data_IF_457293263059
#
_entry.id   IF_457293263059
#
_cell.length_a   1.000
_cell.length_b   1.000
_cell.length_c   1.000
_cell.angle_alpha   90.00
_cell.angle_beta   90.00
_cell.angle_gamma   90.00
#
_symmetry.space_group_name_H-M   'P 1'
#
loop_
_entity.id
_entity.type
_entity.pdbx_description
1 polymer ?
#
# COMPACT_ATOMS: atom_id res chain seq x y z
N UNK A 1 16.01 30.00 5.31
CA UNK A 1 16.88 29.39 6.45
C UNK A 1 18.47 30.71 5.99
N UNK A 2 18.74 31.48 7.00
CA UNK A 2 19.54 32.49 6.75
C UNK A 2 20.99 31.67 6.75
N UNK A 3 22.25 31.77 6.20
CA UNK A 3 23.17 30.60 6.04
C UNK A 3 23.11 29.14 6.18
N UNK A 4 21.79 28.74 5.88
CA UNK A 4 21.64 27.03 6.11
C UNK A 4 21.24 26.76 7.32
N UNK A 5 21.23 27.44 8.63
CA UNK A 5 20.61 27.19 9.98
C UNK A 5 18.89 27.33 9.39
N UNK A 6 18.53 26.15 10.57
CA UNK A 6 17.06 26.21 11.21
C UNK A 6 17.20 27.51 11.58
N UNK A 7 15.82 28.16 11.40
CA UNK A 7 15.31 29.34 12.25
C UNK A 7 14.44 28.70 12.72
N UNK A 8 13.41 27.93 13.22
CA UNK A 8 12.05 27.52 13.60
C UNK A 8 11.71 26.14 13.09
N UNK A 9 11.50 25.42 13.77
CA UNK A 9 10.49 24.13 13.40
C UNK A 9 8.77 25.14 13.88
N UNK A 10 8.22 24.73 12.50
CA UNK A 10 6.68 25.26 12.37
C UNK A 10 5.58 24.20 12.92
N UNK A 11 5.74 22.69 12.43
CA UNK A 11 4.62 21.78 12.43
C UNK A 11 5.59 20.63 13.47
N UNK A 12 4.70 20.08 14.81
CA UNK A 12 4.78 19.08 15.38
C UNK A 12 3.97 18.07 15.34
N UNK A 13 4.48 16.62 15.55
CA UNK A 13 3.68 15.74 15.84
C UNK A 13 3.74 14.32 15.31
N UNK A 14 2.97 13.30 15.45
CA UNK A 14 3.36 11.77 14.33
C UNK A 14 2.61 11.62 13.50
N UNK A 15 2.57 12.41 12.30
CA UNK A 15 1.99 12.94 11.11
C UNK A 15 2.95 13.42 10.12
N UNK A 16 2.48 13.54 9.26
CA UNK A 16 3.44 14.06 7.42
C UNK A 16 2.74 15.24 7.48
N UNK A 17 3.77 16.62 6.96
CA UNK A 17 3.00 17.34 5.78
C UNK A 17 3.36 16.65 4.21
N UNK A 18 2.45 16.35 3.38
CA UNK A 18 2.80 16.09 2.36
C UNK A 18 3.59 17.15 1.16
N UNK A 19 2.97 18.26 1.60
CA UNK A 19 3.32 19.68 0.87
C UNK A 19 3.40 20.51 1.37
N UNK A 20 4.27 22.22 0.94
CA UNK A 20 4.06 22.99 1.82
C UNK A 20 4.41 24.28 0.78
N UNK A 21 3.23 25.09 0.86
CA UNK A 21 3.35 26.08 -0.46
C UNK A 21 3.48 27.86 0.41
N UNK A 22 4.46 28.49 0.19
CA UNK A 22 3.85 29.75 1.12
C UNK A 22 3.34 30.93 0.19
N UNK A 23 2.61 31.39 1.14
CA UNK A 23 1.25 32.47 0.76
C UNK A 23 2.57 33.70 -0.27
N UNK A 24 1.91 34.38 -1.27
CA UNK A 24 2.50 36.06 -1.65
C UNK A 24 2.98 36.77 -1.05
N UNK A 25 1.99 36.30 0.29
CA UNK A 25 2.39 37.77 1.09
C UNK A 25 3.81 37.84 2.30
N UNK A 26 3.78 36.09 2.53
CA UNK A 26 4.94 35.71 2.98
C UNK A 26 4.26 35.64 4.93
N UNK A 27 2.78 35.75 5.01
CA UNK A 27 2.38 35.59 6.35
C UNK A 27 1.88 34.26 6.32
N UNK A 28 1.94 33.21 5.66
CA UNK A 28 0.62 32.10 5.79
C UNK A 28 1.53 30.67 4.62
N UNK A 29 1.78 29.76 5.49
CA UNK A 29 2.10 28.38 4.81
C UNK A 29 0.90 27.69 4.60
N UNK A 30 0.12 27.07 2.97
CA UNK A 30 -0.26 26.04 3.13
C UNK A 30 0.36 24.76 2.60
N UNK A 31 -0.07 23.72 3.71
CA UNK A 31 0.38 22.90 4.02
C UNK A 31 -1.11 21.64 3.77
N UNK A 32 -0.58 20.43 2.89
CA UNK A 32 -1.15 18.98 2.97
C UNK A 32 -0.76 18.28 4.17
N UNK A 33 -1.12 18.05 4.78
CA UNK A 33 -1.17 16.98 6.07
C UNK A 33 -2.17 16.00 6.19
N UNK A 34 -1.24 14.51 6.91
CA UNK A 34 -1.99 13.89 8.03
C UNK A 34 -2.48 13.93 9.16
N UNK A 35 -2.14 15.52 9.87
CA UNK A 35 -2.42 15.70 11.38
C UNK A 35 -4.01 14.86 11.60
N UNK A 36 -5.43 15.05 10.93
CA UNK A 36 -6.63 14.89 11.32
C UNK A 36 -6.32 13.15 11.67
N UNK A 37 -5.62 12.32 10.47
CA UNK A 37 -5.57 11.08 10.62
C UNK A 37 -4.85 10.48 9.79
N UNK A 38 -3.94 9.40 9.82
CA UNK A 38 -3.04 8.73 8.87
C UNK A 38 -4.22 8.35 7.73
N UNK A 39 -5.06 8.15 7.73
CA UNK A 39 -6.16 7.91 6.61
C UNK A 39 -6.42 8.90 5.85
N UNK A 40 -6.44 10.06 6.38
CA UNK A 40 -6.92 11.48 5.40
C UNK A 40 -5.74 12.83 5.43
N UNK A 41 -5.97 13.09 4.17
CA UNK A 41 -4.89 14.34 3.40
C UNK A 41 -5.69 15.81 3.85
N UNK A 42 -5.02 16.23 4.69
CA UNK A 42 -6.68 17.82 4.75
C UNK A 42 -5.24 18.96 4.30
N UNK A 43 -5.83 19.89 3.81
CA UNK A 43 -5.22 21.45 3.37
C UNK A 43 -5.32 21.92 4.95
N UNK A 44 -4.26 22.63 5.08
CA UNK A 44 -4.11 23.34 6.38
C UNK A 44 -3.31 24.75 5.87
N UNK A 45 -4.08 25.91 6.21
CA UNK A 45 -3.44 27.33 6.51
C UNK A 45 -2.71 27.51 7.97
N UNK A 46 -1.57 27.89 7.70
CA UNK A 46 -0.17 27.98 9.18
C UNK A 46 -0.06 29.17 8.87
N UNK A 47 -0.28 30.14 10.05
CA UNK A 47 -0.06 31.58 10.25
C UNK A 47 1.67 31.69 10.66
N UNK A 48 2.59 32.52 10.05
CA UNK A 48 3.84 32.04 10.16
C UNK A 48 4.35 32.88 11.37
N UNK A 49 3.82 33.95 11.79
CA UNK A 49 4.37 34.40 12.81
C UNK A 49 3.91 33.64 14.18
N UNK A 50 2.93 32.90 14.40
CA UNK A 50 2.51 32.40 15.97
C UNK A 50 2.30 30.49 15.70
N UNK A 51 2.56 30.46 14.89
CA UNK A 51 2.21 28.53 14.18
C UNK A 51 1.07 28.13 14.59
N UNK A 52 -0.13 29.52 14.24
CA UNK A 52 -1.30 28.77 14.49
C UNK A 52 -1.93 27.70 13.36
N UNK A 53 -2.56 26.81 13.05
CA UNK A 53 -3.18 26.18 11.91
C UNK A 53 -4.84 26.18 12.42
N UNK A 54 -5.03 26.36 10.93
CA UNK A 54 -6.73 26.59 10.51
C UNK A 54 -6.55 25.29 9.45
N UNK A 55 -7.99 24.04 9.70
CA UNK A 55 -8.25 22.98 8.09
C UNK A 55 -9.04 24.21 7.69
N UNK A 56 -8.78 23.59 6.36
CA UNK A 56 -9.44 24.56 5.12
C UNK A 56 -10.58 23.27 4.44
N UNK A 57 -10.18 22.50 4.26
CA UNK A 57 -10.66 21.29 3.90
C UNK A 57 -11.83 20.53 4.80
N UNK A 58 -13.18 20.80 4.65
CA UNK A 58 -13.76 20.65 6.19
C UNK A 58 -14.32 18.98 6.55
N UNK A 59 -14.82 18.27 4.96
CA UNK A 59 -15.25 17.04 4.64
C UNK A 59 -14.04 16.16 5.18
N UNK A 60 -14.32 15.08 5.84
CA UNK A 60 -13.00 14.07 5.92
C UNK A 60 -12.91 13.02 4.30
N UNK A 61 -11.89 12.67 4.17
CA UNK A 61 -11.23 11.71 3.39
C UNK A 61 -9.97 12.40 2.59
N UNK A 62 -9.41 11.80 1.15
CA UNK A 62 -8.78 12.36 0.84
C UNK A 62 -8.36 13.43 -0.23
N UNK A 63 -8.24 14.00 0.45
CA UNK A 63 -8.01 15.67 -0.72
C UNK A 63 -7.00 16.25 -1.07
N UNK A 64 -6.86 16.76 -2.86
CA UNK A 64 -5.90 16.85 -3.50
C UNK A 64 -6.33 18.28 -3.96
N UNK A 65 -6.28 19.38 -2.66
CA UNK A 65 -6.70 20.96 -3.56
C UNK A 65 -6.19 21.75 -3.64
N UNK A 66 -5.98 22.40 -4.72
CA UNK A 66 -5.09 23.34 -5.64
C UNK A 66 -5.79 24.96 -5.50
N UNK A 67 -4.54 25.23 -4.92
CA UNK A 67 -4.50 27.09 -4.51
C UNK A 67 -4.49 28.21 -5.83
N UNK A 68 -5.24 28.65 -5.68
CA UNK A 68 -4.96 30.36 -6.53
C UNK A 68 -3.77 30.64 -6.25
N UNK A 69 -3.13 30.90 -7.01
CA UNK A 69 -1.65 32.21 -6.48
C UNK A 69 -1.95 33.16 -5.35
N UNK A 70 -3.33 34.01 -5.74
CA UNK A 70 -3.81 34.74 -4.73
C UNK A 70 -3.70 34.38 -3.20
N UNK A 71 -4.01 33.06 -3.28
CA UNK A 71 -4.22 32.76 -1.87
C UNK A 71 -5.89 32.53 -1.39
N UNK A 72 -6.39 33.18 -2.03
CA UNK A 72 -8.66 33.43 -1.78
C UNK A 72 -9.19 32.44 -2.35
N UNK A 73 -8.75 31.65 -3.43
CA UNK A 73 -9.79 30.48 -4.65
C UNK A 73 -9.05 29.32 -3.82
N UNK A 74 -10.43 28.44 -3.47
CA UNK A 74 -9.02 26.46 -3.41
C UNK A 74 -10.03 25.94 -4.99
N UNK A 75 -9.81 25.06 -5.48
CA UNK A 75 -10.27 23.76 -5.94
C UNK A 75 -9.92 23.13 -5.46
N UNK A 76 -10.90 22.19 -4.56
CA UNK A 76 -10.20 20.49 -3.90
C UNK A 76 -11.57 19.53 -4.99
N UNK A 77 -10.44 18.37 -4.66
CA UNK A 77 -10.69 17.42 -5.56
C UNK A 77 -10.89 16.43 -4.39
N UNK A 78 -11.80 15.51 -4.10
CA UNK A 78 -12.21 14.68 -2.49
C UNK A 78 -12.74 13.81 -3.21
N UNK A 79 -12.63 12.51 -2.16
CA UNK A 79 -13.49 11.18 -1.95
C UNK A 79 -13.48 10.97 -0.76
N UNK A 80 -13.86 10.44 0.25
CA UNK A 80 -14.19 9.19 1.51
C UNK A 80 -14.72 8.09 0.56
N UNK A 81 -14.74 7.09 2.10
CA UNK A 81 -15.31 6.18 1.59
C UNK A 81 -16.38 5.87 1.40
N UNK A 82 -17.05 6.72 1.63
CA UNK A 82 -18.78 7.20 1.38
C UNK A 82 -19.02 7.38 -0.31
N UNK A 83 -18.29 8.18 -0.23
CA UNK A 83 -18.23 9.56 -1.55
C UNK A 83 -17.31 9.12 -2.52
N UNK A 84 -17.49 8.87 -3.54
CA UNK A 84 -16.80 8.72 -4.91
C UNK A 84 -15.81 10.14 -5.36
N UNK A 85 -16.10 10.76 -6.35
CA UNK A 85 -15.30 12.06 -6.08
C UNK A 85 -16.20 13.22 -6.65
N UNK A 86 -15.58 14.24 -5.87
CA UNK A 86 -16.40 15.36 -5.49
C UNK A 86 -15.23 16.07 -5.80
N UNK A 87 -15.71 17.54 -6.58
CA UNK A 87 -14.88 18.76 -7.31
C UNK A 87 -15.46 20.03 -6.51
N UNK A 88 -15.26 20.57 -5.52
CA UNK A 88 -15.58 21.71 -5.43
C UNK A 88 -15.05 22.81 -5.57
N UNK A 89 -15.48 24.01 -5.26
CA UNK A 89 -14.39 25.63 -5.72
C UNK A 89 -14.89 26.37 -4.38
N UNK A 90 -14.33 26.71 -3.69
CA UNK A 90 -14.33 27.80 -2.43
C UNK A 90 -13.55 29.25 -2.18
N UNK A 91 -14.18 30.24 -2.06
CA UNK A 91 -13.87 31.34 -1.99
C UNK A 91 -13.17 31.71 -0.52
N UNK A 92 -11.78 31.74 0.16
CA UNK A 92 -11.39 31.41 1.38
C UNK A 92 -12.13 32.72 2.50
N UNK A 93 -11.68 33.60 1.29
CA UNK A 93 -11.94 35.16 2.33
C UNK A 93 -13.59 35.50 2.55
N UNK A 94 -14.63 34.33 1.88
CA UNK A 94 -16.14 34.70 2.12
C UNK A 94 -16.28 33.53 2.72
N UNK A 95 -15.78 32.22 3.12
CA UNK A 95 -16.00 30.91 3.60
C UNK A 95 -17.29 30.27 2.49
N UNK A 96 -17.52 31.07 0.99
CA UNK A 96 -18.77 30.06 0.22
C UNK A 96 -17.98 29.26 -0.46
N UNK A 97 -18.65 28.36 -0.24
CA UNK A 97 -18.56 26.81 -1.35
C UNK A 97 -19.42 26.66 -2.50
N UNK A 98 -18.85 26.18 -3.93
CA UNK A 98 -19.77 25.79 -4.50
C UNK A 98 -19.24 24.40 -4.97
N UNK A 99 -20.63 23.21 -4.73
CA UNK A 99 -19.94 22.14 -5.50
C UNK A 99 -19.95 22.16 -7.32
N UNK A 100 -18.83 21.80 -7.60
CA UNK A 100 -18.78 21.63 -9.70
C UNK A 100 -18.62 20.15 -9.98
N UNK A 101 -18.82 19.60 -9.55
CA UNK A 101 -18.83 18.21 -9.71
C UNK A 101 -19.10 17.02 -8.51
N UNK A 102 -20.07 15.97 -8.55
CA UNK A 102 -20.55 15.19 -7.38
C UNK A 102 -20.47 13.76 -8.52
N UNK A 103 -19.60 13.36 -8.61
CA UNK A 103 -19.39 12.25 -9.75
C UNK A 103 -20.48 11.05 -9.17
N UNK A 104 -21.39 10.20 -10.01
CA UNK A 104 -22.50 9.34 -9.59
C UNK A 104 -21.53 7.78 -8.78
N UNK A 105 -21.69 6.81 -8.40
CA UNK A 105 -21.36 5.88 -7.97
C UNK A 105 -20.89 4.93 -9.14
N UNK A 106 -19.97 4.45 -9.45
CA UNK A 106 -19.85 3.85 -10.63
C UNK A 106 -20.31 2.40 -10.27
N UNK A 107 -20.45 2.05 -8.84
CA UNK A 107 -21.34 0.70 -8.77
C UNK A 107 -22.12 0.73 -8.84
N UNK A 108 -23.21 1.70 -8.78
CA UNK A 108 -24.10 1.82 -8.64
C UNK A 108 -25.00 0.83 -9.78
N UNK A 109 -26.31 0.07 -8.82
CA UNK A 109 -27.12 -1.14 -9.96
C UNK A 109 -25.92 -2.63 -9.82
N UNK A 110 -24.28 -2.68 -8.98
CA UNK A 110 -23.86 -3.64 -8.94
C UNK A 110 -24.31 -4.24 -7.34
N UNK A 111 -24.24 -5.83 -6.87
CA UNK A 111 -24.20 -6.33 -5.59
C UNK A 111 -22.50 -6.07 -5.08
N UNK A 112 -22.66 -4.92 -3.93
CA UNK A 112 -21.22 -4.24 -3.69
C UNK A 112 -21.33 -5.68 -2.38
N UNK A 113 -19.57 -5.93 -2.46
CA UNK A 113 -19.02 -7.01 -0.92
C UNK A 113 -19.31 -6.10 0.24
N UNK A 114 -19.46 -6.37 1.66
CA UNK A 114 -19.10 -5.79 2.68
C UNK A 114 -17.18 -5.27 2.81
N UNK A 115 -17.23 -3.53 2.80
CA UNK A 115 -15.67 -3.07 2.67
C UNK A 115 -15.44 -2.58 4.01
N UNK A 116 -14.56 -3.19 5.45
CA UNK A 116 -14.01 -2.58 6.34
C UNK A 116 -13.05 -1.89 6.47
N UNK A 117 -12.92 -1.02 7.24
CA UNK A 117 -11.61 -1.01 7.61
C UNK A 117 -12.10 -0.96 9.49
N UNK A 118 -10.63 -1.14 9.92
CA UNK A 118 -9.95 -0.89 11.22
C UNK A 118 -8.83 -1.07 11.30
N UNK A 119 -8.47 -2.04 12.89
CA UNK A 119 -6.71 -1.30 13.47
C UNK A 119 -6.40 -2.84 14.24
N UNK A 120 -5.44 -2.78 14.07
CA UNK A 120 -4.90 -3.97 14.77
C UNK A 120 -3.69 -3.77 15.71
N UNK A 121 -3.10 -4.13 16.38
CA UNK A 121 -1.42 -4.28 17.09
C UNK A 121 -0.43 -4.85 15.84
N UNK A 122 0.69 -3.72 15.84
CA UNK A 122 1.77 -4.71 15.27
C UNK A 122 1.91 -5.42 15.74
N UNK A 123 3.46 -6.20 15.06
CA UNK A 123 4.33 -7.02 16.36
C UNK A 123 5.16 -6.57 17.51
N UNK A 124 4.97 -5.15 17.51
CA UNK A 124 5.77 -4.56 19.05
C UNK A 124 4.42 -4.31 19.76
N UNK A 125 3.01 -5.23 19.51
CA UNK A 125 2.03 -4.82 20.73
C UNK A 125 1.40 -3.16 21.21
N UNK A 126 2.05 -2.82 20.49
CA UNK A 126 1.84 -0.84 20.77
C UNK A 126 1.66 -0.19 19.51
N UNK A 127 1.83 -0.02 18.63
CA UNK A 127 1.32 0.48 17.33
C UNK A 127 0.09 -0.14 16.88
N UNK A 128 -0.96 0.69 16.49
CA UNK A 128 -2.56 0.24 16.06
C UNK A 128 -1.73 0.59 14.21
N UNK A 129 -2.13 -0.57 13.51
CA UNK A 129 -2.30 -0.65 11.84
C UNK A 129 -3.76 -1.13 11.11
N UNK A 130 -3.36 0.30 10.12
CA UNK A 130 -5.26 -0.07 9.42
C UNK A 130 -5.11 -0.83 8.44
N UNK A 131 -6.34 -1.75 8.78
CA UNK A 131 -6.29 -2.67 7.70
C UNK A 131 -7.84 -2.34 6.86
N UNK A 132 -7.61 -2.63 5.43
CA UNK A 132 -8.93 -3.29 5.27
C UNK A 132 -9.22 -4.68 4.81
N UNK A 133 -10.72 -4.76 4.83
CA UNK A 133 -11.30 -6.05 4.79
C UNK A 133 -12.14 -6.29 3.81
N UNK A 134 -12.24 -6.53 2.43
CA UNK A 134 -13.30 -6.99 1.56
C UNK A 134 -13.73 -8.42 1.74
N UNK A 135 -15.10 -8.61 1.90
CA UNK A 135 -15.72 -9.75 1.99
C UNK A 135 -17.07 -9.88 1.37
N UNK A 136 -17.59 -11.14 1.12
CA UNK A 136 -19.37 -11.55 0.73
C UNK A 136 -19.93 -10.47 1.12
N UNK A 137 -20.87 -9.86 0.80
CA UNK A 137 -22.11 -8.57 1.39
C UNK A 137 -22.31 -9.77 2.51
N UNK A 138 -22.56 -11.03 2.50
CA UNK A 138 -23.29 -11.81 3.31
C UNK A 138 -22.27 -13.19 3.80
N UNK A 139 -22.38 -13.06 5.01
CA UNK A 139 -20.94 -14.23 5.82
C UNK A 139 -22.33 -15.25 6.04
N UNK A 140 -21.99 -16.60 5.60
CA UNK A 140 -23.35 -17.55 5.87
C UNK A 140 -22.60 -18.13 6.84
N UNK A 141 -23.91 -18.39 8.02
CA UNK A 141 -23.23 -18.99 9.26
C UNK A 141 -23.13 -20.74 9.18
N UNK A 142 -21.16 -21.56 9.64
CA UNK A 142 -21.17 -22.63 9.70
C UNK A 142 -20.28 -22.59 8.04
N UNK A 143 -20.16 -21.26 7.00
CA UNK A 143 -19.10 -21.46 5.95
C UNK A 143 -17.96 -20.61 6.29
N UNK A 144 -16.94 -21.49 5.99
CA UNK A 144 -15.75 -20.74 5.84
C UNK A 144 -15.29 -20.39 4.37
N UNK A 145 -14.54 -19.13 4.35
CA UNK A 145 -14.21 -18.49 3.34
C UNK A 145 -12.65 -18.57 3.05
N UNK A 146 -12.52 -18.28 2.05
CA UNK A 146 -10.74 -18.53 1.23
C UNK A 146 -10.29 -16.67 1.61
N UNK A 147 -8.98 -16.84 2.06
CA UNK A 147 -8.30 -15.82 1.79
C UNK A 147 -7.12 -15.04 0.81
N UNK A 148 -7.31 -14.14 0.25
CA UNK A 148 -6.36 -13.43 -0.34
C UNK A 148 -6.08 -12.05 0.24
N UNK A 149 -4.50 -12.21 1.24
CA UNK A 149 -3.81 -11.41 1.15
C UNK A 149 -2.95 -10.21 0.39
N UNK A 150 -3.00 -9.45 -0.10
CA UNK A 150 -3.10 -8.20 -0.72
C UNK A 150 -1.85 -7.78 -0.37
N UNK A 151 -0.60 -7.63 -0.39
CA UNK A 151 0.49 -6.84 0.30
C UNK A 151 1.55 -6.32 -0.67
N UNK A 152 1.35 -4.78 -0.13
CA UNK A 152 2.74 -4.17 -0.85
C UNK A 152 4.06 -4.10 0.11
N UNK A 153 3.57 -3.59 1.08
CA UNK A 153 4.58 -3.17 2.46
C UNK A 153 5.38 -2.44 2.44
N UNK A 154 5.70 -2.01 1.24
CA UNK A 154 7.19 -1.35 0.91
C UNK A 154 7.19 -0.05 1.40
N UNK A 155 8.54 0.41 2.01
CA UNK A 155 8.13 2.30 2.48
C UNK A 155 7.93 2.96 1.25
N UNK A 156 7.46 3.93 2.15
CA UNK A 156 5.91 5.80 2.19
C UNK A 156 5.22 5.24 1.04
N UNK A 157 4.91 3.97 0.83
CA UNK A 157 3.03 3.30 0.41
C UNK A 157 2.18 3.65 1.27
N UNK A 158 0.98 3.64 1.23
CA UNK A 158 -0.20 3.59 1.86
C UNK A 158 -0.96 2.92 1.41
N UNK A 159 -2.23 1.37 1.28
CA UNK A 159 -2.72 0.81 0.52
C UNK A 159 -4.45 1.04 0.97
N UNK A 160 -4.48 1.80 2.45
CA UNK A 160 -5.86 1.67 3.24
C UNK A 160 -5.55 3.21 3.42
N UNK A 161 -6.41 3.62 2.85
CA UNK A 161 -7.09 5.05 3.33
C UNK A 161 -8.39 5.41 3.52
N UNK A 162 -9.34 6.35 3.78
CA UNK A 162 -10.29 7.13 3.38
C UNK A 162 -10.54 8.03 2.05
N UNK A 163 -10.43 6.81 1.47
CA UNK A 163 -10.93 7.11 0.04
C UNK A 163 -12.03 6.23 -0.22
N UNK A 164 -12.61 6.59 -2.03
CA UNK A 164 -13.43 5.74 -1.96
C UNK A 164 -13.42 4.59 -2.08
N UNK A 165 -14.20 3.98 -1.42
CA UNK A 165 -14.50 2.19 -0.57
C UNK A 165 -13.42 1.52 -0.03
N UNK A 166 -12.50 2.77 0.89
CA UNK A 166 -11.53 2.68 1.58
C UNK A 166 -9.73 2.04 0.56
N UNK A 167 -10.23 2.80 -0.67
CA UNK A 167 -9.35 2.44 -1.57
C UNK A 167 -9.06 1.08 -2.07
N UNK A 168 -10.61 0.33 -2.19
CA UNK A 168 -10.29 -1.29 -2.18
C UNK A 168 -10.80 -1.10 -4.00
N UNK A 169 -9.97 -1.75 -4.67
CA UNK A 169 -9.81 -2.53 -5.95
C UNK A 169 -10.97 -3.20 -6.69
N UNK A 170 -11.06 -2.08 -7.89
CA UNK A 170 -12.18 -3.30 -8.85
C UNK A 170 -12.23 -4.53 -8.66
N UNK A 171 -10.66 -5.41 -8.91
CA UNK A 171 -10.74 -6.78 -8.46
C UNK A 171 -10.62 -7.29 -6.47
N UNK A 172 -10.28 -6.63 -5.72
CA UNK A 172 -10.66 -7.08 -4.82
C UNK A 172 -12.52 -6.99 -4.55
N UNK A 173 -13.07 -6.60 -4.93
CA UNK A 173 -14.30 -6.19 -4.96
C UNK A 173 -15.39 -7.38 -5.94
N UNK A 174 -14.44 -7.93 -7.15
CA UNK A 174 -15.33 -9.12 -7.78
C UNK A 174 -14.81 -10.05 -7.16
N UNK A 175 -13.57 -9.87 -6.59
CA UNK A 175 -12.71 -11.66 -6.28
C UNK A 175 -14.07 -11.87 -4.90
N UNK A 176 -14.33 -10.30 -3.74
CA UNK A 176 -15.12 -11.04 -2.81
C UNK A 176 -16.33 -11.00 -3.26
N UNK A 177 -17.09 -10.77 -4.35
CA UNK A 177 -18.43 -11.25 -5.19
C UNK A 177 -18.22 -12.82 -5.57
N UNK A 178 -17.38 -13.35 -5.56
CA UNK A 178 -16.82 -14.40 -5.86
C UNK A 178 -16.47 -15.68 -4.60
N UNK A 179 -16.44 -15.08 -4.20
CA UNK A 179 -16.77 -15.39 -2.45
C UNK A 179 -15.46 -15.87 -1.52
N UNK A 180 -14.29 -14.82 -1.70
CA UNK A 180 -13.25 -14.64 -1.41
C UNK A 180 -13.11 -13.56 -0.03
N UNK A 181 -12.40 -13.73 0.84
CA UNK A 181 -11.98 -12.72 1.61
C UNK A 181 -10.55 -12.02 1.31
N UNK A 182 -11.28 -11.04 1.01
CA UNK A 182 -9.62 -9.77 0.86
C UNK A 182 -9.09 -9.13 1.92
N UNK A 183 -8.01 -9.13 2.09
CA UNK A 183 -7.07 -8.59 3.50
C UNK A 183 -6.05 -7.62 2.80
N UNK A 184 -5.88 -6.27 3.25
CA UNK A 184 -5.01 -5.70 3.31
C UNK A 184 -4.71 -4.83 4.26
N UNK A 185 -3.48 -4.79 4.72
CA UNK A 185 -3.15 -4.42 6.18
C UNK A 185 -1.40 -3.27 5.63
N UNK A 186 -1.49 -2.08 6.26
CA UNK A 186 -0.67 -1.13 6.31
C UNK A 186 0.29 -1.83 7.50
N UNK A 187 1.24 -1.83 7.33
CA UNK A 187 2.14 -2.38 8.47
C UNK A 187 3.46 -1.31 8.61
N UNK A 188 3.98 -1.31 9.83
CA UNK A 188 5.14 -0.51 9.83
C UNK A 188 6.28 -0.37 8.90
N UNK A 189 6.40 0.85 8.59
CA UNK A 189 7.32 1.20 7.26
C UNK A 189 6.59 1.93 5.94
N UNK A 190 5.02 1.72 6.24
CA UNK A 190 4.17 2.59 5.36
C UNK A 190 4.53 3.84 5.65
N UNK A 191 3.18 4.66 4.97
CA UNK A 191 3.82 6.43 4.65
C UNK A 191 2.45 7.04 5.81
N UNK A 192 2.66 8.00 5.77
CA UNK A 192 1.58 9.20 6.53
C UNK A 192 1.70 8.95 8.08
N UNK A 193 2.61 8.59 8.82
CA UNK A 193 2.48 8.11 10.09
C UNK A 193 3.84 8.81 11.11
N UNK A 194 4.36 9.61 10.27
CA UNK A 194 5.63 10.26 10.45
C UNK A 194 6.73 9.00 10.62
N UNK A 195 8.39 9.78 10.58
CA UNK A 195 9.67 9.26 10.49
C UNK A 195 10.30 8.38 11.42
N UNK A 196 9.06 7.83 12.70
CA UNK A 196 9.66 7.13 13.47
C UNK A 196 9.03 5.58 12.99
N UNK A 197 7.71 5.69 12.36
CA UNK A 197 6.95 5.05 12.10
C UNK A 197 7.22 4.27 10.63
N UNK A 198 7.96 5.13 9.60
CA UNK A 198 8.49 4.53 8.60
C UNK A 198 10.11 4.19 8.72
N UNK A 199 10.55 4.71 9.53
CA UNK A 199 12.06 4.42 9.50
C UNK A 199 12.42 2.96 10.60
N UNK A 200 11.26 2.38 10.84
CA UNK A 200 11.52 0.98 11.68
C UNK A 200 12.24 0.16 10.73
N UNK A 201 11.73 0.06 9.45
CA UNK A 201 12.26 -0.59 8.64
C UNK A 201 14.14 -0.30 7.78
N UNK A 202 14.37 0.54 8.19
CA UNK A 202 15.66 0.81 7.80
C UNK A 202 16.84 -0.11 7.65
N UNK A 203 17.62 -0.53 6.68
CA UNK A 203 18.75 -1.57 6.75
C UNK A 203 17.67 -3.29 7.21
N UNK A 204 16.53 -2.89 7.14
CA UNK A 204 15.89 -4.47 7.51
C UNK A 204 14.89 -4.80 6.46
N UNK A 205 14.57 -4.32 5.14
CA UNK A 205 13.61 -4.49 4.52
C UNK A 205 13.04 -5.81 4.30
N UNK A 206 11.98 -6.07 4.42
CA UNK A 206 10.99 -7.65 4.59
C UNK A 206 11.09 -8.05 5.86
N UNK A 207 11.75 -7.45 6.66
CA UNK A 207 11.33 -8.19 8.34
C UNK A 207 10.28 -7.67 9.35
N UNK A 208 10.52 -6.37 9.16
CA UNK A 208 9.39 -5.92 10.40
C UNK A 208 8.18 -5.74 8.95
N UNK A 209 8.23 -5.66 8.18
CA UNK A 209 6.75 -5.66 7.24
C UNK A 209 6.54 -7.29 7.30
N UNK A 210 7.30 -8.26 7.07
CA UNK A 210 6.58 -9.86 7.45
C UNK A 210 5.77 -9.96 8.87
N UNK A 211 6.82 -9.38 9.93
CA UNK A 211 5.92 -9.47 11.30
C UNK A 211 4.89 -8.74 11.87
N UNK A 212 4.43 -7.73 10.89
CA UNK A 212 3.35 -6.85 11.02
C UNK A 212 2.12 -7.41 9.62
N UNK A 213 2.13 -8.15 8.89
CA UNK A 213 1.64 -9.03 7.89
C UNK A 213 1.11 -10.18 8.83
N UNK A 214 1.76 -11.18 9.14
CA UNK A 214 1.79 -11.98 10.44
C UNK A 214 0.62 -11.80 11.73
N UNK A 215 0.57 -10.62 11.87
CA UNK A 215 -0.21 -10.27 13.18
C UNK A 215 -1.46 -10.17 12.59
N UNK A 216 -1.64 -9.73 11.36
CA UNK A 216 -2.78 -9.75 10.40
C UNK A 216 -3.08 -10.65 9.98
N UNK A 217 -2.15 -11.87 10.00
CA UNK A 217 -3.06 -13.52 9.39
C UNK A 217 -3.31 -14.12 11.09
N UNK A 218 -2.60 -13.67 12.07
CA UNK A 218 -2.96 -13.90 13.01
C UNK A 218 -4.54 -13.73 13.72
N UNK A 219 -5.00 -12.60 13.29
CA UNK A 219 -6.32 -11.86 13.68
C UNK A 219 -7.00 -12.20 12.60
N UNK A 220 -6.68 -12.47 11.62
CA UNK A 220 -7.51 -13.41 10.53
C UNK A 220 -8.23 -14.90 10.61
N UNK A 221 -7.15 -15.35 11.21
CA UNK A 221 -7.29 -16.70 12.11
C UNK A 221 -8.03 -16.85 13.14
N UNK A 222 -8.33 -15.60 13.85
CA UNK A 222 -9.33 -15.59 14.84
C UNK A 222 -10.81 -15.51 14.56
N UNK A 223 -11.18 -14.90 13.05
CA UNK A 223 -12.75 -15.21 12.76
C UNK A 223 -13.31 -16.66 12.21
N UNK A 224 -13.99 -16.80 13.08
CA UNK A 224 -14.68 -17.95 12.57
C UNK A 224 -14.89 -18.56 11.50
N UNK A 225 -15.43 -17.62 10.73
CA UNK A 225 -15.30 -17.63 9.28
C UNK A 225 -14.44 -18.02 8.05
N UNK A 226 -13.33 -17.56 8.55
CA UNK A 226 -11.51 -17.72 8.20
C UNK A 226 -11.50 -19.29 7.63
N UNK A 227 -11.01 -19.61 6.41
CA UNK A 227 -10.62 -20.90 6.45
C UNK A 227 -9.21 -20.68 6.37
N UNK A 228 -8.46 -21.17 7.18
CA UNK A 228 -7.23 -21.12 7.69
C UNK A 228 -6.44 -21.86 7.07
N UNK A 229 -6.99 -22.83 6.43
CA UNK A 229 -6.34 -23.94 5.28
C UNK A 229 -6.19 -23.32 3.96
N UNK A 230 -6.83 -22.14 3.44
CA UNK A 230 -6.95 -21.78 1.70
C UNK A 230 -6.56 -20.19 2.43
N UNK A 231 -5.58 -19.65 2.99
CA UNK A 231 -4.82 -18.49 3.14
C UNK A 231 -3.66 -18.44 1.67
N UNK A 232 -4.09 -17.29 0.66
CA UNK A 232 -2.78 -17.21 -0.24
C UNK A 232 -2.67 -15.62 -0.18
N UNK A 233 -1.28 -15.07 -1.32
CA UNK A 233 -1.14 -13.58 -1.00
C UNK A 233 -0.47 -13.08 -2.01
N UNK A 234 -1.00 -11.79 -2.48
CA UNK A 234 -0.40 -11.55 -3.57
C UNK A 234 0.06 -10.04 -3.57
N UNK A 235 1.10 -9.68 -4.68
CA UNK A 235 1.57 -8.26 -4.41
C UNK A 235 2.25 -8.29 -5.95
N UNK A 236 2.50 -7.16 -5.88
CA UNK A 236 3.48 -6.22 -7.07
C UNK A 236 4.68 -5.29 -6.55
N UNK A 237 5.77 -5.65 -7.24
CA UNK A 237 6.73 -5.07 -7.21
C UNK A 237 7.34 -5.36 -5.68
N UNK A 238 7.62 -4.28 -4.63
CA UNK A 238 7.45 -4.36 -3.41
C UNK A 238 6.92 -5.98 -2.94
N UNK A 239 5.61 -5.39 -3.31
CA UNK A 239 4.19 -6.69 -3.06
C UNK A 239 4.68 -8.01 -3.51
N UNK A 240 5.45 -8.23 -4.33
CA UNK A 240 5.90 -9.16 -5.38
C UNK A 240 7.01 -9.75 -4.25
N UNK A 241 8.04 -8.90 -4.00
CA UNK A 241 8.91 -9.43 -3.19
C UNK A 241 8.45 -9.99 -1.56
N UNK A 242 7.80 -9.08 -1.15
CA UNK A 242 6.29 -9.75 0.27
C UNK A 242 5.99 -10.63 -0.25
N UNK A 243 5.13 -11.02 -0.98
CA UNK A 243 4.44 -12.49 -1.21
C UNK A 243 5.32 -13.69 -1.46
N UNK A 244 6.62 -13.33 -2.14
CA UNK A 244 7.71 -14.19 -2.17
C UNK A 244 8.16 -14.46 -0.75
N UNK A 245 8.69 -13.37 -0.07
CA UNK A 245 9.03 -13.44 1.42
C UNK A 245 8.04 -14.12 2.75
N UNK A 246 7.08 -13.89 2.13
CA UNK A 246 5.68 -14.20 3.19
C UNK A 246 5.78 -16.19 2.77
N UNK A 247 5.65 -16.38 1.51
CA UNK A 247 5.89 -18.12 0.87
C UNK A 247 6.73 -18.38 1.48
N UNK A 248 7.79 -18.25 1.62
CA UNK A 248 9.38 -18.63 1.91
C UNK A 248 9.50 -18.86 3.14
N UNK A 249 9.22 -18.04 4.25
CA UNK A 249 9.43 -17.96 5.75
C UNK A 249 8.02 -18.25 6.30
N UNK A 250 6.80 -18.26 5.98
CA UNK A 250 5.81 -19.20 6.48
C UNK A 250 4.92 -19.62 5.58
N UNK A 251 5.56 -21.25 5.01
CA UNK A 251 5.46 -22.27 4.15
C UNK A 251 3.83 -23.23 4.58
N UNK A 252 3.69 -23.11 5.86
CA UNK A 252 2.33 -23.77 6.49
C UNK A 252 1.90 -22.80 6.47
N UNK A 253 1.58 -21.60 6.25
CA UNK A 253 0.04 -20.83 6.24
C UNK A 253 -0.22 -19.87 5.01
N UNK A 254 0.79 -19.99 3.97
CA UNK A 254 0.28 -19.20 2.43
C UNK A 254 0.50 -20.65 1.70
N UNK A 255 -0.76 -20.95 1.05
CA UNK A 255 -0.84 -22.22 -0.09
C UNK A 255 -0.77 -21.96 -1.19
N UNK A 256 -0.79 -20.35 -1.65
CA UNK A 256 -1.17 -19.67 -2.60
C UNK A 256 -0.20 -18.75 -3.20
N UNK A 257 0.30 -18.53 -3.64
CA UNK A 257 0.85 -16.98 -4.20
C UNK A 257 1.16 -16.10 -5.52
N UNK A 258 0.86 -15.37 -5.69
CA UNK A 258 1.09 -14.70 -7.05
C UNK A 258 2.32 -13.35 -6.73
N UNK A 259 3.37 -13.79 -7.34
CA UNK A 259 4.00 -12.42 -6.94
C UNK A 259 4.57 -12.02 -8.56
N UNK A 260 4.11 -10.45 -8.37
CA UNK A 260 4.44 -9.70 -9.67
C UNK A 260 5.06 -8.87 -9.50
N UNK A 261 6.20 -8.67 -10.64
CA UNK A 261 7.69 -8.21 -11.01
C UNK A 261 8.22 -7.99 -9.66
N UNK A 262 8.63 -9.26 -9.05
CA UNK A 262 9.26 -9.02 -7.68
C UNK A 262 10.30 -9.05 -7.60
N UNK A 263 11.02 -7.85 -6.34
CA UNK A 263 12.22 -8.18 -6.37
C UNK A 263 12.73 -9.63 -5.45
N UNK A 264 14.09 -10.01 -5.56
CA UNK A 264 14.51 -10.74 -5.02
C UNK A 264 15.45 -10.76 -4.42
N UNK A 265 16.23 -9.98 -4.80
CA UNK A 265 17.79 -9.60 -3.94
C UNK A 265 18.35 -8.35 -3.97
N UNK A 266 18.10 -7.12 -2.89
CA UNK A 266 18.10 -6.20 -3.03
C UNK A 266 19.37 -5.53 -3.38
N UNK A 267 20.31 -6.15 -3.49
CA UNK A 267 21.79 -5.91 -4.39
C UNK A 267 21.87 -5.71 -5.78
N UNK A 268 20.71 -6.30 -6.48
CA UNK A 268 20.71 -5.77 -7.93
C UNK A 268 19.63 -4.60 -8.30
N UNK A 269 18.79 -4.03 -7.17
CA UNK A 269 17.69 -2.75 -7.33
C UNK A 269 18.35 -1.77 -7.14
N UNK A 270 18.06 -0.59 -8.18
CA UNK A 270 18.60 0.16 -8.16
C UNK A 270 19.24 1.20 -6.95
N UNK A 271 20.30 1.83 -6.98
CA UNK A 271 20.80 2.09 -5.91
C UNK A 271 20.15 3.47 -5.50
N UNK A 272 19.68 4.86 -5.86
CA UNK A 272 18.58 5.35 -5.34
C UNK A 272 17.70 4.72 -4.67
N UNK A 273 16.98 3.73 -4.75
CA UNK A 273 15.90 3.56 -3.72
C UNK A 273 16.46 2.31 -2.81
N UNK A 274 17.36 1.30 -3.09
CA UNK A 274 18.50 0.36 -2.24
C UNK A 274 18.89 0.76 -1.20
N UNK A 275 20.02 1.74 -1.79
CA UNK A 275 20.81 2.24 -0.42
C UNK A 275 20.15 3.30 0.50
N UNK A 276 19.03 3.63 0.00
CA UNK A 276 18.17 4.60 0.65
C UNK A 276 17.79 3.65 1.90
N UNK A 277 17.18 2.63 1.69
CA UNK A 277 16.61 1.93 2.67
C UNK A 277 17.45 1.25 3.13
N UNK A 278 18.26 0.46 2.93
CA UNK A 278 19.27 -0.70 3.49
C UNK A 278 20.59 -0.09 3.34
N UNK A 279 21.09 1.23 3.16
CA UNK A 279 22.81 1.22 2.65
C UNK A 279 23.04 0.78 2.11
N UNK A 280 24.46 0.94 1.83
CA UNK A 280 25.58 0.14 0.86
C UNK A 280 25.32 -0.98 1.28
N UNK A 281 25.77 -2.01 0.12
CA UNK A 281 26.12 -3.72 0.61
C UNK A 281 26.82 -3.82 1.18
N UNK A 282 28.22 -3.25 1.17
CA UNK A 282 29.65 -3.12 2.02
C UNK A 282 29.11 -2.41 3.62
N UNK A 283 28.11 -1.66 3.85
CA UNK A 283 27.77 -1.11 5.06
C UNK A 283 26.79 -1.81 5.94
N UNK A 284 26.07 -2.73 5.28
CA UNK A 284 24.67 -3.37 5.64
C UNK A 284 24.84 -4.90 5.00
N UNK A 285 25.93 -5.84 5.04
CA UNK A 285 26.43 -7.07 4.12
C UNK A 285 25.22 -7.86 5.06
N UNK A 286 24.84 -8.09 5.90
CA UNK A 286 24.11 -8.78 6.80
C UNK A 286 22.39 -8.37 6.34
N UNK A 287 22.40 -7.10 6.43
CA UNK A 287 20.80 -6.63 5.99
C UNK A 287 20.87 -7.51 4.69
N UNK A 288 21.59 -6.78 3.47
CA UNK A 288 21.38 -7.51 2.04
C UNK A 288 21.36 -9.26 2.12
N UNK A 289 21.82 -9.89 3.07
CA UNK A 289 22.01 -11.56 3.33
C UNK A 289 20.36 -12.04 3.89
N UNK A 290 19.96 -11.15 4.41
CA UNK A 290 18.59 -11.38 5.15
C UNK A 290 17.72 -11.47 4.43
N UNK A 291 17.41 -10.06 3.43
CA UNK A 291 16.55 -10.08 2.71
C UNK A 291 16.77 -10.71 1.35
N UNK A 292 17.60 -11.53 1.07
CA UNK A 292 18.06 -12.00 -0.11
C UNK A 292 17.33 -13.45 -0.63
N UNK A 293 15.93 -13.26 -1.11
CA UNK A 293 15.00 -14.17 -1.07
C UNK A 293 15.74 -15.75 -2.05
N UNK A 294 16.79 -15.40 -2.79
CA UNK A 294 17.54 -16.81 -2.98
C UNK A 294 17.90 -17.65 -2.56
N UNK A 295 18.20 -17.21 -1.32
CA UNK A 295 18.79 -17.86 0.09
C UNK A 295 18.23 -18.79 0.45
N UNK A 296 16.91 -18.69 0.54
CA UNK A 296 15.59 -19.64 1.14
C UNK A 296 14.83 -20.25 0.02
N UNK A 297 14.37 -20.18 -0.94
CA UNK A 297 14.30 -20.42 -1.93
C UNK A 297 13.68 -22.33 -1.82
N UNK A 298 14.18 -22.96 -0.84
CA UNK A 298 14.22 -23.90 -0.85
C UNK A 298 13.07 -24.22 0.03
N UNK A 299 12.90 -23.27 0.81
CA UNK A 299 11.90 -23.43 1.54
C UNK A 299 9.90 -23.28 0.94
N UNK A 300 10.03 -23.10 -0.29
CA UNK A 300 8.88 -23.11 -1.07
C UNK A 300 7.92 -24.66 -0.63
N UNK A 301 7.03 -24.22 -0.04
CA UNK A 301 6.07 -25.35 0.12
C UNK A 301 4.77 -25.69 -0.91
N UNK A 302 4.33 -24.24 -0.94
CA UNK A 302 3.01 -24.20 -1.42
C UNK A 302 3.09 -23.60 -2.89
N UNK A 303 2.01 -23.56 -3.96
CA UNK A 303 2.07 -22.74 -5.18
C UNK A 303 2.29 -21.82 -5.36
N UNK A 304 3.68 -21.23 -6.09
CA UNK A 304 3.69 -19.77 -6.42
C UNK A 304 4.25 -19.19 -7.88
N UNK A 305 3.24 -18.36 -8.03
CA UNK A 305 3.46 -18.39 -9.26
C UNK A 305 4.00 -16.50 -9.63
N UNK A 306 5.28 -16.93 -10.42
CA UNK A 306 5.81 -15.09 -10.56
C UNK A 306 5.59 -14.76 -11.97
N UNK A 307 5.07 -13.49 -11.72
CA UNK A 307 4.76 -12.75 -13.01
C UNK A 307 5.77 -11.47 -13.44
N UNK A 308 6.17 -11.55 -14.42
CA UNK A 308 7.15 -10.42 -15.11
C UNK A 308 6.81 -9.45 -16.37
N UNK A 309 7.05 -8.85 -16.69
CA UNK A 309 7.67 -7.77 -17.97
C UNK A 309 8.91 -8.13 -18.60
N UNK A 310 9.13 -8.72 -19.35
CA UNK A 310 10.28 -8.72 -20.52
C UNK A 310 11.08 -7.54 -20.44
N UNK A 311 10.28 -6.26 -20.60
CA UNK A 311 11.33 -4.95 -20.38
C UNK A 311 10.97 -4.39 -18.90
N UNK A 312 11.07 -4.88 -18.26
CA UNK A 312 10.91 -4.05 -16.95
C UNK A 312 12.24 -3.04 -16.80
N UNK A 313 12.00 -2.05 -16.11
CA UNK A 313 13.29 -1.25 -16.21
C UNK A 313 13.41 -0.71 -14.76
N UNK A 314 12.66 -1.11 -14.00
CA UNK A 314 12.32 -0.79 -12.64
C UNK A 314 13.06 -1.82 -11.53
N UNK A 315 12.38 -3.17 -11.79
CA UNK A 315 12.59 -4.86 -11.47
C UNK A 315 12.98 -5.27 -12.31
N UNK A 316 14.35 -5.54 -12.89
CA UNK A 316 14.78 -6.39 -14.00
C UNK A 316 14.56 -7.28 -13.67
N UNK A 317 14.84 -8.06 -15.10
CA UNK A 317 14.03 -9.80 -15.35
C UNK A 317 14.83 -10.53 -14.70
N UNK A 318 15.92 -9.97 -14.49
CA UNK A 318 17.11 -11.00 -13.65
C UNK A 318 16.73 -11.36 -12.18
N UNK A 319 15.96 -10.42 -11.67
CA UNK A 319 15.37 -11.17 -10.15
C UNK A 319 14.72 -12.27 -10.62
N UNK A 320 13.56 -12.60 -11.27
CA UNK A 320 13.06 -13.99 -11.54
C UNK A 320 13.88 -14.83 -11.70
N UNK A 321 14.29 -14.47 -13.25
CA UNK A 321 15.51 -15.35 -13.19
C UNK A 321 16.85 -16.44 -12.64
N UNK A 322 17.16 -14.97 -11.63
CA UNK A 322 17.90 -15.92 -10.38
C UNK A 322 16.52 -16.51 -9.53
N UNK A 323 15.51 -16.12 -8.95
CA UNK A 323 14.75 -16.70 -8.14
C UNK A 323 14.60 -18.61 -8.49
N UNK A 324 14.20 -18.17 -10.34
CA UNK A 324 14.33 -19.65 -10.96
C UNK A 324 15.36 -20.58 -10.39
N UNK A 325 16.63 -19.53 -11.32
CA UNK A 325 17.58 -21.05 -11.14
C UNK A 325 17.90 -21.16 -9.37
N UNK A 326 17.65 -20.90 -8.55
CA UNK A 326 17.83 -20.96 -7.04
C UNK A 326 16.63 -22.11 -6.64
N UNK A 327 15.64 -21.94 -6.94
CA UNK A 327 14.60 -22.76 -7.05
C UNK A 327 14.79 -24.03 -7.20
N UNK A 328 15.17 -24.35 -8.57
CA UNK A 328 16.03 -25.81 -9.55
C UNK A 328 16.99 -26.41 -8.61
N UNK A 329 17.84 -25.29 -8.28
CA UNK A 329 18.96 -25.88 -7.23
C UNK A 329 18.43 -26.41 -6.31
N UNK A 330 17.45 -25.67 -5.73
CA UNK A 330 17.16 -26.50 -4.43
C UNK A 330 15.80 -27.36 -4.23
N UNK A 331 15.24 -27.56 -5.57
CA UNK A 331 14.31 -28.70 -5.71
C UNK A 331 12.80 -28.56 -5.58
N UNK A 332 12.39 -26.79 -5.78
CA UNK A 332 11.46 -26.17 -6.07
C UNK A 332 10.99 -25.90 -7.04
N UNK A 333 9.34 -25.77 -6.96
CA UNK A 333 8.55 -25.76 -8.75
C UNK A 333 8.14 -24.52 -8.60
N UNK A 334 8.44 -23.71 -8.38
CA UNK A 334 7.18 -22.39 -9.01
C UNK A 334 6.76 -22.02 -10.60
N UNK A 335 5.44 -21.98 -10.18
CA UNK A 335 5.54 -21.31 -11.79
C UNK A 335 5.85 -20.05 -12.11
N UNK A 336 5.93 -19.68 -13.56
CA UNK A 336 6.65 -19.10 -14.37
C UNK A 336 5.55 -18.61 -14.99
N UNK A 337 5.55 -16.51 -15.25
CA UNK A 337 4.75 -16.45 -16.70
C UNK A 337 5.79 -15.10 -16.72
N UNK A 338 5.67 -14.95 -18.12
CA UNK A 338 6.02 -13.72 -18.85
C UNK A 338 5.03 -13.16 -20.02
N UNK A 339 4.96 -11.44 -19.47
CA UNK A 339 4.38 -10.83 -20.38
C UNK A 339 5.27 -9.83 -21.46
N UNK A 340 5.18 -10.38 -22.65
CA UNK A 340 6.12 -10.32 -23.78
C UNK A 340 5.82 -8.73 -24.03
N UNK A 341 6.46 -7.55 -24.28
CA UNK A 341 6.69 -6.23 -24.37
C UNK A 341 5.96 -4.93 -23.10
N UNK A 342 6.10 -5.70 -21.93
CA UNK A 342 5.49 -5.17 -20.80
C UNK A 342 6.73 -5.04 -19.81
N UNK A 343 6.49 -3.41 -19.46
CA UNK A 343 7.35 -2.81 -18.73
C UNK A 343 7.14 -3.65 -16.75
N UNK A 344 7.06 -2.63 -16.19
CA UNK A 344 6.98 -3.01 -14.52
C UNK A 344 5.51 -3.16 -14.28
N UNK A 345 4.44 -2.59 -15.34
CA UNK A 345 3.00 -2.75 -14.79
C UNK A 345 2.51 -2.99 -16.43
N UNK A 346 1.71 -4.79 -16.38
CA UNK A 346 1.05 -5.07 -17.44
C UNK A 346 -0.31 -3.88 -17.76
N UNK A 347 0.16 -3.08 -18.80
CA UNK A 347 -0.83 -2.14 -18.98
C UNK A 347 -1.86 -2.62 -19.92
N UNK A 348 -2.62 -1.74 -20.82
CA UNK A 348 -4.09 -1.79 -21.86
C UNK A 348 -4.70 -3.44 -21.53
N UNK A 349 -5.14 -3.84 -22.62
CA UNK A 349 -6.32 -4.74 -22.90
C UNK A 349 -5.58 -6.08 -22.06
N UNK A 350 -4.21 -6.10 -21.90
CA UNK A 350 -3.21 -7.44 -21.23
C UNK A 350 -3.56 -7.28 -19.91
N UNK A 351 -4.14 -6.54 -19.27
CA UNK A 351 -4.27 -6.30 -17.93
C UNK A 351 -5.46 -7.23 -17.57
N UNK A 352 -6.34 -7.10 -18.45
CA UNK A 352 -7.91 -8.35 -18.17
C UNK A 352 -6.50 -9.42 -18.40
N UNK A 353 -6.85 -9.83 -18.75
CA UNK A 353 -5.82 -11.45 -19.07
C UNK A 353 -4.55 -11.83 -17.71
N UNK A 354 -3.96 -10.51 -17.10
CA UNK A 354 -3.17 -10.85 -16.27
C UNK A 354 -4.58 -10.59 -14.84
N UNK A 355 -5.30 -10.17 -14.70
CA UNK A 355 -6.08 -10.62 -13.53
C UNK A 355 -7.26 -11.59 -13.69
N UNK A 356 -6.99 -12.35 -14.84
CA UNK A 356 -8.38 -13.20 -15.15
C UNK A 356 -7.32 -14.34 -14.73
N UNK A 357 -5.83 -14.44 -15.03
CA UNK A 357 -4.54 -15.12 -15.01
C UNK A 357 -4.44 -15.59 -13.29
N UNK A 358 -4.30 -14.30 -12.56
CA UNK A 358 -4.16 -14.49 -11.06
C UNK A 358 -5.35 -14.60 -10.71
N UNK A 359 -6.54 -14.85 -10.93
CA UNK A 359 -8.29 -14.68 -10.14
C UNK A 359 -8.18 -16.63 -10.80
N UNK A 360 -7.46 -17.06 -11.72
CA UNK A 360 -7.31 -18.38 -11.79
C UNK A 360 -6.48 -19.39 -10.82
N UNK A 361 -5.12 -18.66 -11.14
CA UNK A 361 -4.40 -19.45 -10.45
C UNK A 361 -4.99 -19.64 -8.83
N UNK A 362 -5.27 -18.77 -8.27
CA UNK A 362 -6.11 -18.40 -6.64
C UNK A 362 -7.57 -19.56 -6.93
N UNK A 363 -8.17 -19.44 -7.90
CA UNK A 363 -9.23 -20.50 -8.33
C UNK A 363 -8.80 -22.29 -8.15
N UNK A 364 -7.67 -22.64 -8.66
CA UNK A 364 -6.95 -24.32 -9.27
C UNK A 364 -6.47 -24.47 -7.67
N UNK A 365 -5.96 -23.42 -7.09
CA UNK A 365 -4.84 -24.10 -5.36
C UNK A 365 -5.66 -23.25 -4.24
#
# INVERSE_FOLDING_TARGET
MKAGKMIRQITRGEWEVLSAEIDPTGKYLYITSTEASPLEVNLYRVTLSNGKRERLTPANGVHTPLMSKSGRYMIDRYSNHNTPRMIDFSDLKTGKTKNLLCAPDPYDGYAMPDIKCGTIKAADGETDLYYRLTQPAKIETGKKYPVIVYVYGGPHVQQVRDGWKWDARGWDIYMANRGYIIFTIDGRGSANRGSAFENVTHRQLGKIELQDQMEGIKWLKSLPYVDENRIGVHGWSFGGFMTTNMMLNNPETFKTGVAGGPVIDWKYYEIMYGERYMGSPKENAQGYKNSNLNRIAGNLQGHLLLIHGDQDPVVVWQHSLSFLKSCIQSGTYPDYFVYPGHFHNVLGPDRVHLYEKITRYFDDY
#
